data_IF_504560194125
#
_entry.id   IF_504560194125
#
_cell.length_a   1.000
_cell.length_b   1.000
_cell.length_c   1.000
_cell.angle_alpha   90.00
_cell.angle_beta   90.00
_cell.angle_gamma   90.00
#
_symmetry.space_group_name_H-M   'P 1'
#
loop_
_entity.id
_entity.type
_entity.pdbx_description
1 polymer ?
#
# COMPACT_ATOMS: atom_id res chain seq x y z
N UNK A 1 4.72 2.82 -25.17
CA UNK A 1 5.46 3.94 -24.44
C UNK A 1 4.95 4.53 -23.05
N UNK A 2 4.08 3.84 -22.29
CA UNK A 2 3.45 4.49 -21.31
C UNK A 2 3.80 4.05 -19.68
N UNK A 3 4.50 2.83 -19.73
CA UNK A 3 5.19 2.64 -18.01
C UNK A 3 5.89 3.78 -17.77
N UNK A 4 6.73 4.53 -18.45
CA UNK A 4 8.05 5.40 -18.16
C UNK A 4 6.90 6.96 -17.01
N UNK A 5 6.04 6.79 -17.72
CA UNK A 5 5.09 8.27 -16.92
C UNK A 5 4.58 8.15 -15.45
N UNK A 6 4.12 6.56 -15.30
CA UNK A 6 3.67 6.22 -13.85
C UNK A 6 5.09 6.16 -13.13
N UNK A 7 5.99 5.63 -13.36
CA UNK A 7 7.41 5.63 -12.53
C UNK A 7 7.55 7.24 -12.40
N UNK A 8 7.51 7.99 -13.21
CA UNK A 8 8.06 8.84 -12.98
C UNK A 8 7.14 10.03 -11.98
N UNK A 9 6.08 9.95 -12.05
CA UNK A 9 5.40 10.01 -11.15
C UNK A 9 5.28 9.58 -9.56
N UNK A 10 5.54 8.47 -9.67
CA UNK A 10 5.74 7.43 -8.31
C UNK A 10 6.93 8.17 -7.96
N UNK A 11 7.81 8.69 -8.55
CA UNK A 11 9.25 8.95 -8.47
C UNK A 11 9.19 10.62 -7.47
N UNK A 12 8.34 11.58 -8.20
CA UNK A 12 8.08 12.99 -7.67
C UNK A 12 7.27 12.46 -6.36
N UNK A 13 6.25 12.33 -6.32
CA UNK A 13 5.73 11.68 -5.01
C UNK A 13 6.73 11.47 -3.96
N UNK A 14 7.27 10.34 -4.15
CA UNK A 14 8.91 9.70 -3.36
C UNK A 14 9.56 11.43 -3.17
N UNK A 15 10.03 12.20 -3.88
CA UNK A 15 10.81 13.40 -3.30
C UNK A 15 10.21 14.16 -2.66
N UNK A 16 8.45 14.98 -3.19
CA UNK A 16 8.06 15.26 -2.06
C UNK A 16 7.54 14.84 -0.68
N UNK A 17 7.08 13.24 -0.90
CA UNK A 17 7.09 12.91 0.89
C UNK A 17 8.22 13.19 1.75
N UNK A 18 9.04 12.46 0.84
CA UNK A 18 10.54 12.52 1.86
C UNK A 18 11.13 14.25 2.21
N UNK A 19 10.63 14.91 1.32
CA UNK A 19 11.36 16.33 1.72
C UNK A 19 10.22 17.02 2.43
N UNK A 20 9.17 16.64 2.94
CA UNK A 20 8.32 17.08 3.37
C UNK A 20 7.31 18.23 2.59
N UNK A 21 7.23 18.47 1.81
CA UNK A 21 6.74 19.21 0.51
C UNK A 21 5.60 18.54 0.04
N UNK A 22 4.36 19.06 0.36
CA UNK A 22 3.24 18.85 -0.50
C UNK A 22 2.93 19.00 -2.17
N UNK A 23 2.67 17.88 -2.46
CA UNK A 23 2.64 17.94 -4.14
C UNK A 23 0.69 18.27 -3.97
N UNK A 24 0.83 19.48 -4.83
CA UNK A 24 -0.45 19.99 -5.42
C UNK A 24 -0.51 19.86 -6.46
N UNK A 25 -2.01 19.19 -7.18
CA UNK A 25 -2.26 18.91 -8.48
C UNK A 25 -3.97 19.83 -8.63
N UNK A 26 -3.78 20.89 -9.55
CA UNK A 26 -4.95 21.69 -9.65
C UNK A 26 -5.19 21.48 -11.20
N UNK A 27 -6.60 20.68 -10.93
CA UNK A 27 -7.18 20.86 -12.48
C UNK A 27 -7.22 21.75 -13.19
N UNK A 28 -7.50 22.79 -12.88
CA UNK A 28 -7.73 24.11 -13.42
C UNK A 28 -6.46 24.95 -14.10
N UNK A 29 -5.51 24.46 -13.73
CA UNK A 29 -4.06 24.99 -14.42
C UNK A 29 -3.51 23.65 -15.39
N UNK A 30 -3.99 22.73 -15.34
CA UNK A 30 -3.36 21.77 -16.31
C UNK A 30 -4.39 22.03 -17.69
N UNK A 31 -6.25 22.13 -17.05
CA UNK A 31 -7.07 22.90 -18.29
C UNK A 31 -6.60 23.92 -18.71
N UNK A 32 -5.87 25.16 -18.26
CA UNK A 32 -5.57 26.44 -18.67
C UNK A 32 -3.99 25.85 -19.19
N UNK A 33 -3.33 24.77 -19.23
CA UNK A 33 -1.89 24.68 -19.72
C UNK A 33 -2.25 23.80 -20.87
N UNK A 34 -3.47 23.11 -21.10
CA UNK A 34 -3.50 22.43 -22.23
C UNK A 34 -4.61 23.13 -23.36
N UNK A 35 -5.38 24.10 -22.76
CA UNK A 35 -5.95 25.44 -23.76
C UNK A 35 -5.54 26.27 -24.61
N UNK A 36 -3.48 26.22 -23.75
CA UNK A 36 -2.81 27.57 -24.62
C UNK A 36 -2.40 26.72 -25.75
N UNK A 37 -2.61 26.92 -27.19
CA UNK A 37 -2.62 26.85 -28.60
C UNK A 37 -1.12 26.03 -28.78
N UNK A 38 0.03 26.20 -27.88
CA UNK A 38 1.34 26.09 -28.26
C UNK A 38 1.30 24.81 -28.06
N UNK A 39 0.20 23.78 -27.36
CA UNK A 39 1.13 22.47 -27.16
C UNK A 39 -0.25 21.47 -27.70
N UNK A 40 0.59 20.23 -28.57
CA UNK A 40 -0.08 19.26 -28.66
C UNK A 40 -0.30 18.08 -27.89
N UNK A 41 -0.60 18.46 -26.15
CA UNK A 41 -1.05 17.96 -25.43
C UNK A 41 -2.47 17.32 -25.36
N UNK A 42 -2.68 16.04 -25.22
CA UNK A 42 -4.20 15.31 -25.35
C UNK A 42 -4.87 16.13 -23.70
N UNK A 43 -6.50 15.99 -24.31
CA UNK A 43 -7.25 16.38 -23.55
C UNK A 43 -7.28 15.39 -22.12
N UNK A 44 -7.56 16.09 -20.83
CA UNK A 44 -7.39 15.66 -19.90
C UNK A 44 -8.11 14.45 -19.72
N UNK A 45 -9.16 14.16 -20.77
CA UNK A 45 -10.41 13.33 -20.94
C UNK A 45 -9.44 11.96 -21.25
N UNK A 46 -8.49 11.93 -22.02
CA UNK A 46 -7.42 10.78 -22.16
C UNK A 46 -6.82 10.46 -21.53
N UNK A 47 -6.59 11.06 -20.07
CA UNK A 47 -5.81 10.31 -18.78
C UNK A 47 -5.99 8.64 -18.45
N UNK A 48 -4.89 8.17 -18.80
CA UNK A 48 -4.66 6.57 -18.54
C UNK A 48 -6.11 6.88 -17.30
N UNK A 49 -6.72 5.67 -16.96
CA UNK A 49 -7.35 4.89 -15.61
C UNK A 49 -6.70 4.46 -14.61
N UNK A 50 -5.41 3.94 -15.27
CA UNK A 50 -4.34 3.68 -14.09
C UNK A 50 -3.28 4.68 -13.52
N UNK A 51 -3.61 5.86 -14.09
CA UNK A 51 -2.53 7.10 -13.58
C UNK A 51 -3.75 7.82 -12.07
N UNK A 52 -4.90 7.85 -13.26
CA UNK A 52 -6.16 8.76 -11.91
C UNK A 52 -6.59 7.84 -11.01
N UNK A 53 -6.54 6.55 -10.79
CA UNK A 53 -6.24 5.48 -10.25
C UNK A 53 -5.10 5.62 -8.81
N UNK A 54 -3.92 6.05 -9.44
CA UNK A 54 -2.73 6.02 -8.21
C UNK A 54 -2.82 8.02 -7.76
N UNK A 55 -3.35 8.61 -8.75
CA UNK A 55 -3.49 10.31 -8.06
C UNK A 55 -4.40 10.13 -6.74
N UNK A 56 -5.69 9.40 -7.48
CA UNK A 56 -6.58 8.95 -5.94
C UNK A 56 -6.11 8.46 -4.75
N UNK A 57 -5.08 7.31 -5.04
CA UNK A 57 -4.52 6.50 -3.86
C UNK A 57 -3.75 7.32 -3.18
N UNK A 58 -2.58 8.33 -3.96
CA UNK A 58 -1.85 9.34 -3.32
C UNK A 58 -2.66 10.15 -2.71
N UNK A 59 -3.89 10.59 -2.81
CA UNK A 59 -4.54 11.51 -2.20
C UNK A 59 -5.10 11.49 -0.85
N UNK A 60 -5.81 10.03 -1.30
CA UNK A 60 -6.45 9.54 0.16
C UNK A 60 -5.59 9.21 1.17
N UNK A 61 -4.26 8.77 1.09
CA UNK A 61 -3.20 8.74 1.87
C UNK A 61 -3.25 10.40 2.27
N UNK A 62 -3.28 11.43 1.88
CA UNK A 62 -3.37 12.71 2.19
C UNK A 62 -1.45 13.06 1.97
N UNK A 63 -1.04 12.20 0.81
CA UNK A 63 0.37 12.49 0.15
C UNK A 63 0.31 13.95 -0.67
N UNK A 64 -0.21 13.69 -1.38
CA UNK A 64 -0.79 14.82 -2.19
C UNK A 64 -2.07 15.51 -1.58
N UNK A 65 -2.08 16.62 -2.65
CA UNK A 65 -3.70 17.95 -2.67
C UNK A 65 -3.80 17.37 -4.03
N UNK A 66 -5.00 17.50 -4.68
CA UNK A 66 -6.01 17.32 -5.71
C UNK A 66 -7.00 18.78 -5.68
N UNK A 67 -6.73 19.52 -6.45
CA UNK A 67 -7.87 20.48 -6.46
C UNK A 67 -8.77 20.14 -7.82
N UNK A 68 -9.66 20.14 -7.46
CA UNK A 68 -11.23 19.51 -8.47
C UNK A 68 -11.41 20.98 -9.16
N UNK A 69 -11.71 21.09 -10.69
CA UNK A 69 -12.12 22.08 -11.39
C UNK A 69 -13.77 21.85 -11.00
N UNK A 70 -14.67 23.25 -11.58
CA UNK A 70 -16.10 22.34 -11.00
C UNK A 70 -16.71 21.93 -11.88
N UNK A 71 -16.20 21.69 -13.17
CA UNK A 71 -16.83 20.25 -14.35
C UNK A 71 -15.46 19.63 -14.05
N UNK A 72 -14.68 18.97 -13.00
CA UNK A 72 -14.02 18.10 -12.69
C UNK A 72 -14.29 16.39 -13.65
N UNK A 73 -13.02 16.23 -14.61
CA UNK A 73 -12.93 15.29 -15.35
C UNK A 73 -12.77 14.25 -14.27
N UNK A 74 -11.48 14.61 -13.48
CA UNK A 74 -10.87 13.43 -12.74
C UNK A 74 -11.93 13.05 -11.66
N UNK A 75 -12.58 14.19 -10.75
CA UNK A 75 -13.82 13.47 -10.12
C UNK A 75 -14.51 12.51 -10.63
N UNK A 76 -15.09 12.99 -11.99
CA UNK A 76 -15.95 12.17 -13.03
C UNK A 76 -15.22 10.55 -13.27
N UNK A 77 -14.38 10.70 -13.68
CA UNK A 77 -13.58 9.49 -13.77
C UNK A 77 -13.67 8.32 -12.74
N UNK A 78 -12.65 9.75 -11.83
CA UNK A 78 -12.92 8.48 -10.26
C UNK A 78 -14.20 7.98 -10.05
N UNK A 79 -15.02 9.02 -9.75
CA UNK A 79 -16.69 7.67 -9.44
C UNK A 79 -16.93 7.07 -10.11
N UNK A 80 -16.47 6.97 -11.79
CA UNK A 80 -17.15 6.01 -12.68
C UNK A 80 -16.43 4.41 -12.35
N UNK A 81 -14.67 4.90 -11.68
CA UNK A 81 -14.41 4.22 -11.73
C UNK A 81 -14.64 2.89 -10.25
N UNK A 82 -15.63 3.69 -9.13
CA UNK A 82 -15.59 3.47 -8.15
C UNK A 82 -16.86 2.69 -8.05
N UNK A 83 -18.12 3.01 -8.85
CA UNK A 83 -19.04 2.73 -9.58
C UNK A 83 -18.96 0.89 -10.35
N UNK A 84 -18.15 1.28 -11.21
CA UNK A 84 -17.68 -0.23 -11.92
C UNK A 84 -17.38 -1.26 -11.02
N UNK A 85 -16.56 -0.78 -9.85
CA UNK A 85 -15.78 -1.24 -8.55
C UNK A 85 -17.24 -2.38 -8.25
N UNK A 86 -18.22 -1.58 -7.55
CA UNK A 86 -19.36 -2.44 -7.29
C UNK A 86 -19.79 -3.36 -7.72
N UNK A 87 -19.81 -3.56 -9.04
CA UNK A 87 -20.70 -4.62 -10.41
C UNK A 87 -20.10 -5.74 -10.28
N UNK A 88 -18.63 -5.32 -10.19
CA UNK A 88 -17.96 -6.38 -11.03
C UNK A 88 -16.19 -6.66 -9.98
N UNK A 89 -16.04 -8.05 -9.40
CA UNK A 89 -15.37 -8.28 -8.55
C UNK A 89 -13.80 -8.37 -8.89
N UNK A 90 -13.29 -6.87 -9.06
CA UNK A 90 -12.23 -6.80 -9.32
C UNK A 90 -11.42 -5.69 -8.31
N UNK A 91 -10.93 -6.49 -7.44
CA UNK A 91 -10.02 -6.81 -6.35
C UNK A 91 -8.90 -6.03 -7.20
N UNK A 92 -8.81 -5.08 -7.69
CA UNK A 92 -7.82 -4.33 -8.50
C UNK A 92 -6.84 -4.21 -7.38
N UNK A 93 -5.61 -4.89 -7.10
CA UNK A 93 -4.47 -4.79 -6.64
C UNK A 93 -4.13 -3.83 -6.22
N UNK A 94 -4.21 -3.43 -5.03
CA UNK A 94 -4.23 -2.34 -4.36
C UNK A 94 -2.91 -3.13 -3.46
N UNK A 95 -2.74 -4.24 -3.30
CA UNK A 95 -1.51 -4.98 -2.90
C UNK A 95 -0.76 -4.62 -3.33
N UNK A 96 -0.59 -4.41 -5.28
CA UNK A 96 0.19 -4.27 -6.14
C UNK A 96 0.60 -2.56 -5.75
N UNK A 97 -0.15 -1.50 -5.53
CA UNK A 97 0.41 -0.14 -5.62
C UNK A 97 0.50 -0.32 -3.79
N UNK A 98 0.57 -0.83 -2.68
CA UNK A 98 0.83 -0.83 -1.26
C UNK A 98 2.24 -1.54 -1.20
N UNK A 99 2.44 -2.17 -1.77
CA UNK A 99 3.69 -3.13 -2.43
C UNK A 99 4.55 -1.99 -2.53
N UNK A 100 4.41 -1.15 -3.86
CA UNK A 100 4.89 -0.21 -4.69
C UNK A 100 4.90 0.77 -3.26
N UNK A 101 4.22 1.06 -2.18
CA UNK A 101 4.26 2.31 -1.55
C UNK A 101 4.95 1.87 -0.36
N UNK A 102 5.72 0.50 -0.09
CA UNK A 102 6.12 0.02 0.39
C UNK A 102 7.72 -0.12 0.51
N UNK A 103 8.26 0.45 -0.88
CA UNK A 103 9.07 0.24 -1.58
C UNK A 103 9.42 2.19 -1.70
N UNK A 104 8.23 2.78 -1.44
CA UNK A 104 8.97 4.31 -1.33
C UNK A 104 9.03 4.59 0.47
N UNK A 105 8.54 3.55 0.98
CA UNK A 105 9.36 4.20 2.70
C UNK A 105 9.70 3.03 3.18
N UNK A 106 10.94 2.85 3.30
CA UNK A 106 12.20 1.34 3.24
C UNK A 106 11.84 1.18 5.54
N UNK A 107 11.76 2.64 5.53
CA UNK A 107 11.73 2.52 7.62
C UNK A 107 10.40 1.84 7.82
N UNK A 108 9.65 1.38 6.79
CA UNK A 108 8.12 0.45 6.93
C UNK A 108 8.38 -1.11 6.45
N UNK A 109 9.15 -1.28 5.68
CA UNK A 109 9.43 -2.43 4.99
C UNK A 109 10.07 -3.14 5.91
N UNK A 110 11.45 -2.44 6.74
CA UNK A 110 12.03 -3.02 7.91
C UNK A 110 11.28 -3.00 9.15
N UNK A 111 10.82 -2.25 9.62
CA UNK A 111 9.60 -2.62 10.47
C UNK A 111 8.75 -3.67 10.42
N UNK A 112 7.98 -3.78 9.43
CA UNK A 112 7.17 -5.38 8.88
C UNK A 112 8.14 -6.56 9.04
N UNK A 113 9.69 -6.30 8.69
CA UNK A 113 10.40 -7.25 8.59
C UNK A 113 10.58 -7.89 10.03
N UNK A 114 10.79 -6.71 10.57
CA UNK A 114 11.55 -7.18 12.38
C UNK A 114 9.86 -7.45 13.02
N UNK A 115 8.71 -7.27 12.82
CA UNK A 115 7.54 -7.49 13.63
C UNK A 115 7.56 -9.49 13.14
N UNK A 116 7.70 -9.44 11.93
CA UNK A 116 7.90 -10.95 11.45
C UNK A 116 8.96 -11.91 11.76
N UNK A 117 9.69 -11.26 12.37
CA UNK A 117 11.24 -12.21 13.05
C UNK A 117 10.48 -12.31 14.62
N UNK A 118 10.09 -11.07 14.89
CA UNK A 118 9.50 -10.91 16.45
C UNK A 118 8.47 -12.22 16.75
N UNK A 119 7.52 -12.47 15.77
CA UNK A 119 6.09 -13.38 15.51
C UNK A 119 7.19 -14.82 15.32
N UNK A 120 7.64 -15.04 14.72
CA UNK A 120 8.69 -16.40 14.32
C UNK A 120 9.34 -17.22 15.73
N UNK A 121 10.07 -15.80 16.70
CA UNK A 121 10.61 -16.10 17.84
C UNK A 121 9.21 -16.37 18.77
N UNK A 122 8.11 -15.81 18.98
CA UNK A 122 7.07 -16.06 19.87
C UNK A 122 6.44 -17.52 19.46
N UNK A 123 6.04 -18.14 18.25
CA UNK A 123 5.93 -19.37 17.81
C UNK A 123 7.08 -20.51 18.21
N UNK A 124 7.96 -20.06 18.44
CA UNK A 124 9.45 -21.02 18.45
C UNK A 124 9.30 -20.81 19.92
N UNK A 125 9.16 -20.19 20.82
CA UNK A 125 9.18 -20.43 22.01
C UNK A 125 7.93 -21.15 22.77
N UNK A 126 6.81 -20.68 22.62
CA UNK A 126 5.51 -21.33 22.83
C UNK A 126 6.01 -23.30 22.31
N UNK A 127 6.45 -23.66 21.14
CA UNK A 127 6.30 -24.42 20.72
C UNK A 127 7.31 -25.18 21.90
N UNK A 128 8.35 -24.94 21.98
CA UNK A 128 9.50 -25.20 23.26
C UNK A 128 8.97 -25.05 24.19
N UNK A 129 8.14 -24.37 24.87
CA UNK A 129 7.29 -24.45 26.25
C UNK A 129 6.37 -25.98 26.76
N UNK A 130 6.26 -25.65 25.27
CA UNK A 130 4.77 -26.96 25.28
C UNK A 130 5.31 -28.11 25.49
N UNK A 131 6.92 -28.46 25.10
CA UNK A 131 7.89 -29.68 24.43
C UNK A 131 8.12 -29.70 25.99
N UNK A 132 8.54 -28.82 26.90
CA UNK A 132 9.09 -28.81 28.16
C UNK A 132 8.10 -29.06 28.96
N UNK A 133 6.94 -28.95 29.09
CA UNK A 133 5.33 -29.47 29.89
C UNK A 133 5.00 -30.87 29.54
N UNK A 134 5.46 -31.13 28.20
CA UNK A 134 5.33 -32.60 27.63
C UNK A 134 5.87 -33.57 29.03
N UNK A 135 7.55 -33.44 28.63
CA UNK A 135 8.35 -33.45 28.96
C UNK A 135 8.13 -34.06 30.71
N UNK A 136 8.31 -33.15 31.22
CA UNK A 136 7.99 -33.02 32.55
C UNK A 136 6.43 -33.68 33.25
N UNK A 137 5.79 -33.82 32.51
CA UNK A 137 4.57 -34.78 32.83
C UNK A 137 4.85 -35.95 32.60
N UNK A 138 5.84 -36.82 31.73
CA UNK A 138 6.22 -38.15 31.14
C UNK A 138 7.44 -38.51 32.58
N UNK A 139 7.96 -37.23 33.15
CA UNK A 139 8.97 -37.88 33.98
C UNK A 139 8.19 -37.85 35.28
N UNK A 140 7.37 -37.21 35.61
CA UNK A 140 6.76 -37.14 36.88
C UNK A 140 5.81 -37.99 36.97
N UNK A 141 5.02 -38.81 35.67
CA UNK A 141 4.38 -40.35 35.82
C UNK A 141 5.76 -41.26 35.99
N UNK A 142 7.02 -41.39 35.29
CA UNK A 142 7.87 -42.24 35.73
C UNK A 142 8.22 -43.04 37.39
N UNK A 143 8.43 -41.18 37.63
CA UNK A 143 8.88 -41.03 38.74
C UNK A 143 7.99 -41.80 40.16
N UNK A 144 6.55 -41.61 40.06
CA UNK A 144 5.49 -42.54 40.34
C UNK A 144 5.39 -43.72 40.55
N UNK A 145 5.49 -44.10 39.29
CA UNK A 145 5.67 -45.67 39.04
C UNK A 145 7.28 -46.16 39.89
N UNK A 146 8.10 -45.74 39.84
CA UNK A 146 9.19 -46.38 40.24
C UNK A 146 9.16 -46.11 42.14
N UNK A 147 8.30 -45.21 42.28
CA UNK A 147 8.05 -45.27 44.25
C UNK A 147 7.06 -46.58 44.42
N UNK A 148 6.02 -46.84 43.55
CA UNK A 148 5.07 -47.92 43.66
C UNK A 148 5.67 -49.59 43.36
N UNK A 149 6.78 -49.82 43.00
CA UNK A 149 7.58 -50.96 43.06
C UNK A 149 8.56 -50.89 43.99
N UNK A 150 9.00 -50.04 45.45
CA UNK A 150 9.48 -50.31 46.30
C UNK A 150 8.66 -50.74 47.69
#
# INVERSE_FOLDING_TARGET
MFHNNIELFKLLVKYFKKNGIKLIIDENDIEKVISNSLCNLKNISEINSKFLKLIYFFKNKNIIEVIFSKNSYFLKKINEINENKRIGDESMDYEELESESEIMDPELKTRKNEKEKIEKVYELMKAELEKQKKKNKREKRKQKIRRKKR
#
